data_IF_326162147827
#
_entry.id   IF_326162147827
#
_cell.length_a   1.000
_cell.length_b   1.000
_cell.length_c   1.000
_cell.angle_alpha   90.00
_cell.angle_beta   90.00
_cell.angle_gamma   90.00
#
_symmetry.space_group_name_H-M   'P 1'
#
loop_
_entity.id
_entity.type
_entity.pdbx_description
1 polymer ?
#
# COMPACT_ATOMS: atom_id res chain seq x y z
N UNK A 1 -28.75 -7.55 -16.65
CA UNK A 1 -28.12 -7.43 -17.63
C UNK A 1 -27.28 -8.32 -17.87
N UNK A 2 -27.12 -8.77 -19.40
CA UNK A 2 -26.48 -10.49 -19.92
C UNK A 2 -26.04 -8.84 -20.95
N UNK A 3 -24.35 -9.07 -20.74
CA UNK A 3 -23.12 -8.83 -21.63
C UNK A 3 -22.79 -9.48 -22.22
N UNK A 4 -22.04 -9.55 -23.74
CA UNK A 4 -21.55 -10.84 -24.01
C UNK A 4 -20.00 -10.16 -23.95
N UNK A 5 -19.09 -11.12 -23.55
CA UNK A 5 -17.52 -10.70 -23.90
C UNK A 5 -17.12 -10.65 -25.13
N UNK A 6 -16.86 -9.07 -25.21
CA UNK A 6 -15.87 -8.53 -26.71
C UNK A 6 -14.79 -9.12 -26.64
N UNK A 7 -14.09 -8.37 -27.77
CA UNK A 7 -12.34 -9.04 -27.95
C UNK A 7 -11.58 -7.38 -27.77
N UNK A 8 -10.59 -7.94 -27.22
CA UNK A 8 -9.97 -6.60 -26.70
C UNK A 8 -9.21 -6.03 -27.82
N UNK A 9 -9.16 -4.74 -27.72
CA UNK A 9 -8.48 -4.21 -29.06
C UNK A 9 -6.83 -4.33 -29.20
N UNK A 10 -6.10 -4.60 -30.09
CA UNK A 10 -4.74 -5.11 -30.28
C UNK A 10 -4.52 -3.50 -30.11
N UNK A 11 -3.16 -3.41 -29.83
CA UNK A 11 -2.14 -2.18 -29.09
C UNK A 11 -2.18 -0.90 -29.87
N UNK A 12 -2.01 -1.14 -31.55
CA UNK A 12 -2.72 0.31 -32.26
C UNK A 12 -3.73 0.56 -32.34
N UNK A 13 -4.87 -0.53 -32.16
CA UNK A 13 -6.50 -0.08 -32.54
C UNK A 13 -6.71 0.70 -30.99
N UNK A 14 -5.96 0.05 -29.53
CA UNK A 14 -6.00 0.90 -28.35
C UNK A 14 -5.49 2.49 -28.66
N UNK A 15 -4.17 2.28 -28.90
CA UNK A 15 -3.36 3.65 -29.37
C UNK A 15 -4.13 4.79 -30.17
N UNK A 16 -4.26 3.96 -31.08
CA UNK A 16 -5.37 5.08 -31.70
C UNK A 16 -6.87 5.13 -31.36
N UNK A 17 -7.42 4.84 -30.62
CA UNK A 17 -8.63 4.95 -29.58
C UNK A 17 -8.51 5.82 -28.19
N UNK A 18 -7.24 5.99 -28.53
CA UNK A 18 -7.27 7.12 -26.67
C UNK A 18 -6.11 8.27 -26.78
N UNK A 19 -4.93 7.79 -27.87
CA UNK A 19 -4.04 8.78 -27.88
C UNK A 19 -4.67 10.05 -28.56
N UNK A 20 -4.54 11.74 -28.67
CA UNK A 20 -5.15 12.63 -29.48
C UNK A 20 -3.64 12.76 -30.50
N UNK A 21 -3.99 13.57 -31.64
CA UNK A 21 -2.92 13.63 -32.76
C UNK A 21 -2.07 14.32 -32.23
N UNK A 22 -1.59 14.68 -31.11
CA UNK A 22 -0.74 15.44 -30.78
C UNK A 22 0.53 14.65 -30.40
N UNK A 23 0.09 13.42 -30.01
CA UNK A 23 1.19 12.86 -29.61
C UNK A 23 1.02 11.24 -31.33
N UNK A 24 0.83 11.38 -31.94
CA UNK A 24 0.89 10.58 -32.83
C UNK A 24 2.10 9.36 -33.22
N UNK A 25 3.31 10.70 -32.99
CA UNK A 25 4.44 9.85 -33.41
C UNK A 25 4.58 8.73 -32.39
N UNK A 26 3.59 8.50 -31.45
CA UNK A 26 3.81 6.91 -30.60
C UNK A 26 3.00 5.80 -31.54
N UNK A 27 2.56 6.25 -32.34
CA UNK A 27 2.09 5.11 -33.28
C UNK A 27 2.71 5.12 -34.70
N UNK A 28 2.55 4.13 -35.02
CA UNK A 28 3.13 4.04 -36.80
C UNK A 28 2.39 5.34 -37.61
N UNK A 29 3.82 5.63 -38.62
CA UNK A 29 3.70 6.38 -39.39
C UNK A 29 2.24 6.35 -40.45
N UNK A 30 2.48 5.34 -40.57
CA UNK A 30 0.93 4.87 -41.95
C UNK A 30 -0.41 5.28 -40.84
N UNK A 31 -0.14 5.36 -40.07
CA UNK A 31 -2.09 6.03 -39.45
C UNK A 31 -1.72 7.34 -38.77
N UNK A 32 -0.77 8.51 -39.25
CA UNK A 32 -0.53 9.69 -38.49
C UNK A 32 -2.06 10.23 -39.63
N UNK A 33 -1.64 10.40 -40.88
CA UNK A 33 -2.97 10.88 -41.31
C UNK A 33 -4.25 10.45 -41.05
N UNK A 34 -4.99 9.37 -40.71
CA UNK A 34 -6.44 9.11 -39.80
C UNK A 34 -6.53 10.28 -38.54
N UNK A 35 -5.04 10.43 -37.93
CA UNK A 35 -5.70 11.57 -36.74
C UNK A 35 -5.72 12.95 -36.98
N UNK A 36 -4.81 13.25 -38.34
CA UNK A 36 -4.75 14.94 -39.10
C UNK A 36 -5.35 15.30 -39.80
N UNK A 37 -5.41 14.35 -41.14
CA UNK A 37 -5.99 14.54 -42.05
C UNK A 37 -7.15 15.17 -41.72
N UNK A 38 -7.82 16.38 -42.58
CA UNK A 38 -9.12 16.82 -42.80
C UNK A 38 -10.37 15.52 -43.64
N UNK A 39 -9.55 15.09 -44.73
CA UNK A 39 -9.97 13.65 -45.26
C UNK A 39 -10.18 12.43 -44.75
N UNK A 40 -9.87 12.15 -43.32
CA UNK A 40 -9.85 10.84 -42.60
C UNK A 40 -11.35 10.87 -42.36
N UNK A 41 -11.88 9.75 -42.62
CA UNK A 41 -12.65 9.12 -42.12
C UNK A 41 -13.42 8.98 -40.62
N UNK A 42 -12.44 9.58 -39.49
CA UNK A 42 -12.31 9.24 -38.19
C UNK A 42 -11.67 10.80 -37.98
N UNK A 43 -12.02 11.57 -38.56
CA UNK A 43 -10.85 13.10 -38.01
C UNK A 43 -11.64 13.88 -36.84
N UNK A 44 -12.84 13.48 -36.47
CA UNK A 44 -13.91 14.15 -35.33
C UNK A 44 -13.41 13.19 -34.36
N UNK A 45 -12.63 11.94 -34.36
CA UNK A 45 -12.13 11.46 -32.91
C UNK A 45 -11.35 11.94 -32.22
N UNK A 46 -9.97 13.27 -33.18
CA UNK A 46 -9.10 14.11 -32.75
C UNK A 46 -9.76 15.34 -32.32
N UNK A 47 -10.50 16.00 -31.61
CA UNK A 47 -10.26 16.97 -31.90
C UNK A 47 -9.29 18.44 -30.45
N UNK A 48 -8.89 19.35 -31.85
CA UNK A 48 -7.86 19.83 -31.35
C UNK A 48 -8.18 21.00 -30.03
N UNK A 49 -9.58 21.38 -29.77
CA UNK A 49 -10.24 22.00 -28.77
C UNK A 49 -10.98 21.31 -28.33
N UNK A 50 -11.71 21.40 -27.05
CA UNK A 50 -12.81 20.81 -26.51
C UNK A 50 -13.43 21.60 -25.11
N UNK A 51 -14.22 21.02 -24.44
CA UNK A 51 -15.20 21.97 -23.53
C UNK A 51 -14.86 20.90 -22.47
N UNK A 52 -14.52 21.51 -21.43
CA UNK A 52 -14.13 21.53 -20.23
C UNK A 52 -15.55 21.65 -19.35
N UNK A 53 -16.19 20.95 -18.21
CA UNK A 53 -17.41 20.89 -17.18
C UNK A 53 -16.86 20.09 -16.02
N UNK A 54 -16.71 22.01 -15.99
CA UNK A 54 -16.50 21.62 -14.34
C UNK A 54 -17.43 21.32 -13.22
N UNK A 55 -18.72 21.12 -13.23
CA UNK A 55 -19.61 20.59 -12.72
C UNK A 55 -19.53 20.85 -10.80
N UNK A 56 -19.01 21.66 -10.73
CA UNK A 56 -19.18 22.30 -9.32
C UNK A 56 -17.46 21.90 -8.65
N UNK A 57 -16.65 21.15 -9.14
CA UNK A 57 -15.36 21.02 -8.87
C UNK A 57 -14.21 22.44 -9.72
N UNK A 58 -13.46 22.69 -8.72
CA UNK A 58 -12.69 23.73 -8.33
C UNK A 58 -11.25 23.56 -9.15
N UNK A 59 -10.88 21.91 -9.15
CA UNK A 59 -9.78 21.86 -9.95
C UNK A 59 -9.92 21.64 -11.36
N UNK A 60 -9.34 21.83 -12.54
CA UNK A 60 -9.52 21.56 -13.87
C UNK A 60 -9.76 19.93 -14.44
N UNK A 61 -8.64 19.39 -13.84
CA UNK A 61 -8.18 18.25 -13.89
C UNK A 61 -9.53 17.06 -13.04
N UNK A 62 -10.55 17.50 -12.51
CA UNK A 62 -11.90 16.91 -12.37
C UNK A 62 -13.08 17.61 -13.00
N UNK A 63 -12.61 18.52 -14.10
CA UNK A 63 -13.66 18.85 -15.04
C UNK A 63 -13.86 17.40 -16.00
N UNK A 64 -15.04 17.34 -16.16
CA UNK A 64 -15.79 16.09 -16.88
C UNK A 64 -14.89 16.91 -18.56
N UNK A 65 -14.51 15.88 -19.04
CA UNK A 65 -13.64 16.23 -20.61
C UNK A 65 -14.93 16.23 -21.86
N UNK A 66 -14.96 16.86 -22.56
CA UNK A 66 -16.57 16.88 -23.58
C UNK A 66 -15.57 16.29 -24.71
N UNK A 67 -14.88 14.94 -24.99
CA UNK A 67 -14.69 14.68 -26.21
C UNK A 67 -15.88 13.70 -26.78
N UNK A 68 -15.92 13.42 -28.09
CA UNK A 68 -17.12 12.51 -28.96
C UNK A 68 -16.24 10.87 -28.58
N UNK A 69 -17.32 10.03 -28.15
CA UNK A 69 -17.05 8.45 -27.99
C UNK A 69 -16.26 8.23 -29.26
N UNK A 70 -15.90 7.20 -29.23
CA UNK A 70 -15.08 6.69 -30.43
C UNK A 70 -16.56 5.65 -31.22
N UNK A 71 -16.50 5.59 -32.38
CA UNK A 71 -17.13 4.02 -32.45
C UNK A 71 -16.36 3.16 -33.04
N UNK A 72 -16.01 1.93 -32.20
CA UNK A 72 -15.37 1.05 -32.90
C UNK A 72 -15.42 0.79 -34.50
N UNK A 73 -16.87 0.16 -34.50
CA UNK A 73 -16.42 -0.20 -36.50
C UNK A 73 -15.80 1.12 -37.48
N UNK A 74 -16.22 2.36 -37.23
CA UNK A 74 -15.48 3.22 -37.88
C UNK A 74 -14.00 3.62 -37.68
N UNK A 75 -13.30 2.99 -36.36
CA UNK A 75 -11.96 2.88 -36.07
C UNK A 75 -11.35 2.01 -36.88
N UNK A 76 -12.07 0.73 -36.78
CA UNK A 76 -11.22 -0.45 -36.98
C UNK A 76 -11.27 -0.30 -38.68
N UNK A 77 -12.26 -0.56 -39.04
CA UNK A 77 -12.37 -0.07 -40.87
C UNK A 77 -11.85 0.93 -41.23
N UNK A 78 -11.41 2.19 -40.77
CA UNK A 78 -10.03 3.46 -41.13
C UNK A 78 -8.87 2.97 -40.59
N UNK A 79 -8.51 2.13 -40.03
CA UNK A 79 -7.26 1.79 -39.77
C UNK A 79 -6.94 0.18 -40.65
N UNK A 80 -8.02 -0.35 -41.09
CA UNK A 80 -8.01 -1.55 -41.80
C UNK A 80 -7.47 -1.67 -43.19
N UNK A 81 -7.66 -0.43 -43.82
CA UNK A 81 -6.83 0.17 -44.84
C UNK A 81 -5.86 1.00 -44.81
N UNK A 82 -5.16 0.79 -43.87
CA UNK A 82 -3.36 0.93 -43.61
C UNK A 82 -2.78 -0.44 -43.11
N UNK A 83 -3.17 -1.13 -42.40
CA UNK A 83 -2.96 -1.92 -42.14
C UNK A 83 -1.67 -2.74 -42.67
N UNK A 84 -1.96 -3.11 -43.92
CA UNK A 84 -1.17 -3.60 -45.32
C UNK A 84 0.44 -2.78 -45.47
N UNK A 85 0.23 -1.90 -44.84
CA UNK A 85 1.44 -0.58 -44.93
C UNK A 85 2.44 -0.53 -43.55
N UNK A 86 2.36 -1.54 -42.65
CA UNK A 86 3.42 -1.96 -41.65
C UNK A 86 3.84 -3.11 -42.05
N UNK A 87 5.37 -2.55 -41.43
CA UNK A 87 6.20 -3.20 -41.19
C UNK A 87 6.18 -4.39 -40.48
N UNK A 88 7.11 -5.60 -40.81
CA UNK A 88 6.76 -6.82 -40.02
C UNK A 88 7.08 -6.51 -38.58
N UNK A 89 7.86 -5.91 -38.38
CA UNK A 89 8.30 -5.77 -37.02
C UNK A 89 7.40 -5.19 -36.20
N UNK A 90 6.36 -4.11 -36.86
CA UNK A 90 5.26 -2.96 -36.20
C UNK A 90 4.28 -4.01 -36.46
N UNK A 91 3.90 -5.21 -37.57
CA UNK A 91 2.81 -6.24 -37.04
C UNK A 91 2.88 -7.06 -35.84
N UNK A 92 4.31 -7.29 -35.49
CA UNK A 92 4.40 -8.25 -34.83
C UNK A 92 4.39 -8.11 -33.49
N UNK A 93 4.75 -6.40 -33.42
CA UNK A 93 4.52 -5.61 -31.90
C UNK A 93 2.74 -5.61 -31.79
N UNK A 94 2.24 -5.86 -32.60
CA UNK A 94 0.70 -5.54 -32.30
C UNK A 94 0.01 -6.55 -32.81
N UNK A 95 0.43 -7.84 -32.21
CA UNK A 95 0.00 -9.03 -31.62
C UNK A 95 0.31 -9.14 -30.03
N UNK A 96 -0.66 -10.01 -29.80
CA UNK A 96 -0.85 -10.09 -28.24
C UNK A 96 0.31 -11.39 -28.05
N UNK A 97 0.90 -10.61 -26.14
CA UNK A 97 2.05 -11.61 -26.13
C UNK A 97 1.34 -12.58 -24.94
N UNK A 98 2.47 -13.32 -24.58
CA UNK A 98 2.03 -14.46 -23.58
C UNK A 98 2.76 -13.96 -22.26
N UNK A 99 2.13 -14.25 -20.97
CA UNK A 99 2.57 -14.24 -19.41
C UNK A 99 3.86 -15.31 -19.62
N UNK A 100 4.97 -14.92 -18.74
CA UNK A 100 6.36 -15.16 -18.84
C UNK A 100 6.73 -15.77 -17.18
N UNK A 101 7.00 -16.79 -16.92
CA UNK A 101 8.03 -17.02 -15.41
C UNK A 101 9.01 -17.20 -15.40
N UNK A 102 10.09 -16.08 -14.63
CA UNK A 102 11.82 -16.85 -14.58
C UNK A 102 11.61 -17.32 -13.41
N UNK A 103 12.72 -17.96 -13.06
CA UNK A 103 12.96 -19.43 -12.13
C UNK A 103 14.70 -19.39 -12.18
N UNK A 104 14.84 -19.86 -11.20
CA UNK A 104 16.35 -20.24 -10.80
C UNK A 104 16.89 -21.31 -11.73
N UNK A 105 17.58 -21.23 -11.98
CA UNK A 105 18.25 -23.28 -12.17
C UNK A 105 19.74 -23.00 -12.35
N UNK A 106 20.28 -23.61 -10.76
CA UNK A 106 21.44 -23.59 -10.50
C UNK A 106 22.63 -24.37 -12.16
N UNK A 107 22.16 -25.12 -12.69
CA UNK A 107 22.51 -26.15 -13.75
C UNK A 107 22.70 -25.13 -14.83
N UNK A 108 21.99 -24.05 -15.24
CA UNK A 108 22.15 -22.93 -15.85
C UNK A 108 23.61 -22.04 -16.40
N UNK A 109 23.85 -22.17 -16.80
CA UNK A 109 25.32 -20.93 -17.24
C UNK A 109 25.30 -20.44 -18.81
N UNK A 110 25.11 -19.72 -19.04
CA UNK A 110 25.38 -18.55 -20.22
C UNK A 110 25.49 -17.34 -20.06
N UNK A 111 25.84 -16.94 -21.53
CA UNK A 111 25.53 -15.39 -21.17
C UNK A 111 24.69 -15.22 -21.85
N UNK A 112 24.22 -14.07 -21.27
CA UNK A 112 22.65 -13.54 -21.37
C UNK A 112 22.91 -11.97 -21.86
N UNK A 113 22.85 -11.72 -23.26
CA UNK A 113 23.37 -10.36 -23.88
C UNK A 113 22.44 -9.31 -23.56
N UNK A 114 23.65 -7.94 -23.16
CA UNK A 114 22.76 -6.73 -23.11
C UNK A 114 21.12 -6.32 -24.25
N UNK A 115 20.32 -5.83 -23.20
CA UNK A 115 19.09 -5.54 -24.44
C UNK A 115 19.56 -3.75 -24.50
N UNK A 116 20.59 -3.18 -23.84
CA UNK A 116 21.14 -1.96 -24.24
C UNK A 116 22.80 -1.79 -24.01
N UNK A 117 23.87 -2.19 -25.28
CA UNK A 117 25.15 -2.83 -25.10
C UNK A 117 25.86 -0.77 -24.66
N UNK A 118 26.61 -1.06 -23.89
CA UNK A 118 27.50 0.15 -23.68
C UNK A 118 26.88 0.79 -22.52
N UNK A 119 25.71 0.55 -22.31
CA UNK A 119 25.16 1.08 -20.89
C UNK A 119 24.80 0.07 -19.93
N UNK A 120 24.52 -1.32 -20.16
CA UNK A 120 24.42 -2.37 -19.48
C UNK A 120 24.99 -3.18 -20.29
N UNK A 121 26.32 -4.05 -19.27
CA UNK A 121 27.06 -4.94 -19.58
C UNK A 121 26.37 -6.28 -19.88
N UNK A 122 26.71 -7.59 -21.09
CA UNK A 122 26.00 -8.72 -20.66
C UNK A 122 26.11 -9.31 -19.41
N UNK A 123 25.35 -10.24 -19.12
CA UNK A 123 25.10 -10.68 -17.81
C UNK A 123 25.82 -12.67 -17.86
N UNK A 124 26.97 -12.31 -17.58
CA UNK A 124 27.87 -13.29 -17.64
C UNK A 124 27.56 -14.63 -16.58
N UNK A 125 27.53 -15.72 -16.66
CA UNK A 125 26.75 -16.82 -15.91
C UNK A 125 25.30 -16.44 -15.93
N UNK A 126 24.50 -16.29 -16.60
CA UNK A 126 23.09 -15.82 -16.29
C UNK A 126 22.52 -17.77 -15.59
N UNK A 127 21.76 -17.46 -14.37
CA UNK A 127 21.11 -18.64 -13.88
C UNK A 127 19.60 -18.88 -14.21
N UNK A 128 18.90 -17.51 -14.69
CA UNK A 128 17.75 -17.77 -14.96
C UNK A 128 17.11 -18.47 -15.73
N UNK A 129 15.93 -18.89 -16.09
CA UNK A 129 15.21 -20.21 -17.09
C UNK A 129 14.16 -18.79 -17.30
N UNK A 130 13.43 -18.39 -18.45
CA UNK A 130 12.30 -18.00 -19.01
C UNK A 130 11.35 -18.70 -19.69
N UNK A 131 10.21 -19.02 -19.25
CA UNK A 131 9.24 -20.11 -19.66
C UNK A 131 7.76 -19.27 -19.93
N UNK A 132 7.14 -19.63 -21.01
CA UNK A 132 5.83 -19.21 -21.08
C UNK A 132 4.88 -19.73 -19.73
N UNK A 133 4.27 -18.50 -18.97
CA UNK A 133 3.42 -19.16 -18.19
C UNK A 133 2.08 -18.94 -18.67
N UNK A 134 1.05 -20.29 -18.72
CA UNK A 134 0.09 -20.32 -18.93
C UNK A 134 -1.00 -19.88 -17.74
N UNK A 135 -1.93 -18.75 -17.59
CA UNK A 135 -2.52 -18.41 -16.72
C UNK A 135 -3.58 -19.81 -16.25
N UNK A 136 -4.17 -20.18 -15.20
CA UNK A 136 -4.88 -21.25 -15.01
C UNK A 136 -6.55 -19.90 -15.35
N UNK A 137 -7.04 -21.39 -16.38
CA UNK A 137 -8.55 -20.91 -17.33
C UNK A 137 -9.59 -21.29 -15.26
N UNK A 138 -10.62 -20.78 -15.34
CA UNK A 138 -11.32 -20.31 -14.73
C UNK A 138 -12.76 -21.63 -15.12
N UNK A 139 -12.60 -22.02 -16.34
CA UNK A 139 -13.12 -23.31 -17.08
C UNK A 139 -13.95 -24.59 -16.00
N UNK A 140 -14.73 -24.79 -15.37
CA UNK A 140 -15.33 -25.55 -14.38
C UNK A 140 -14.94 -24.96 -13.20
N UNK A 141 -14.84 -24.28 -12.79
CA UNK A 141 -14.38 -23.49 -11.66
C UNK A 141 -15.28 -22.47 -11.11
N UNK A 142 -15.91 -22.50 -9.92
CA UNK A 142 -16.69 -21.22 -9.28
C UNK A 142 -15.78 -20.60 -8.50
N UNK A 143 -16.19 -18.90 -8.49
CA UNK A 143 -15.08 -18.09 -8.29
C UNK A 143 -15.40 -17.93 -6.34
N UNK A 144 -14.59 -18.68 -5.25
CA UNK A 144 -15.25 -18.27 -4.10
C UNK A 144 -15.16 -16.70 -3.68
N UNK A 145 -16.07 -16.38 -3.00
CA UNK A 145 -16.25 -15.09 -2.08
C UNK A 145 -16.63 -14.87 -1.08
N UNK A 146 -16.00 -14.67 -0.30
CA UNK A 146 -15.71 -14.53 0.87
C UNK A 146 -13.83 -15.05 1.82
N UNK A 147 -14.33 -15.58 3.20
CA UNK A 147 -13.12 -16.22 3.82
C UNK A 147 -13.30 -17.18 3.45
N UNK A 148 -11.68 -18.13 3.21
CA UNK A 148 -12.03 -19.46 3.52
C UNK A 148 -11.25 -19.98 4.37
N UNK A 149 -12.24 -21.33 4.31
CA UNK A 149 -11.89 -22.24 5.49
C UNK A 149 -10.40 -22.05 5.81
N UNK A 150 -9.90 -22.03 7.28
CA UNK A 150 -8.70 -22.33 7.85
C UNK A 150 -8.14 -20.68 8.21
N UNK A 151 -8.70 -19.31 7.51
CA UNK A 151 -8.10 -18.13 7.81
C UNK A 151 -8.21 -17.62 9.03
N UNK A 152 -7.00 -17.13 9.54
CA UNK A 152 -6.49 -16.45 10.60
C UNK A 152 -6.73 -14.77 10.32
N UNK A 153 -8.01 -14.43 11.78
CA UNK A 153 -8.03 -13.45 11.71
C UNK A 153 -7.70 -12.60 12.72
N UNK A 154 -7.79 -11.17 13.20
CA UNK A 154 -7.50 -10.03 14.53
C UNK A 154 -6.59 -10.79 14.82
N UNK A 155 -7.09 -11.42 16.27
CA UNK A 155 -5.48 -11.58 17.56
C UNK A 155 -4.99 -12.93 17.19
N UNK A 156 -5.43 -13.96 16.03
CA UNK A 156 -4.72 -15.16 15.42
C UNK A 156 -4.47 -14.88 13.95
N UNK A 157 -4.34 -13.67 13.71
CA UNK A 157 -3.45 -13.09 12.45
C UNK A 157 -2.25 -13.16 12.43
N UNK A 158 -1.22 -13.13 11.46
CA UNK A 158 0.31 -13.62 11.26
C UNK A 158 0.82 -12.39 12.03
N UNK A 159 2.01 -12.80 12.29
CA UNK A 159 2.92 -11.43 13.29
C UNK A 159 3.06 -10.26 12.45
N UNK A 160 3.38 -9.24 12.51
CA UNK A 160 3.13 -8.22 11.74
C UNK A 160 1.94 -7.47 11.06
N UNK A 161 0.92 -8.47 11.28
CA UNK A 161 -0.18 -7.70 10.76
C UNK A 161 -1.63 -6.77 11.92
N UNK A 162 -1.71 -6.11 12.12
CA UNK A 162 -2.05 -4.86 12.95
C UNK A 162 -3.74 -5.18 13.30
N UNK A 163 -3.90 -5.79 14.55
CA UNK A 163 -5.64 -5.58 14.68
C UNK A 163 -5.66 -4.96 16.47
N UNK A 164 -6.50 -4.80 16.20
CA UNK A 164 -7.34 -3.74 17.22
C UNK A 164 -7.85 -4.81 18.74
N UNK A 165 -8.24 -6.19 17.99
CA UNK A 165 -8.73 -7.16 18.75
C UNK A 165 -7.81 -7.66 19.94
N UNK A 166 -6.87 -7.10 19.76
CA UNK A 166 -5.55 -7.52 21.01
C UNK A 166 -5.76 -7.12 22.34
N UNK A 167 -6.17 -5.73 22.45
CA UNK A 167 -7.14 -5.47 23.57
C UNK A 167 -8.44 -4.88 23.17
N UNK A 168 -9.18 -4.82 24.39
CA UNK A 168 -10.38 -4.78 24.55
C UNK A 168 -10.61 -2.97 24.79
N UNK A 169 -11.37 -3.01 23.11
CA UNK A 169 -11.61 -1.71 23.15
C UNK A 169 -13.23 -1.39 22.73
N UNK A 170 -13.31 0.11 22.61
CA UNK A 170 -14.86 0.06 22.13
C UNK A 170 -14.30 1.66 20.86
N UNK A 171 -15.72 1.55 19.98
CA UNK A 171 -15.07 2.72 19.04
C UNK A 171 -16.61 3.61 19.04
N UNK A 172 -16.25 4.75 18.81
CA UNK A 172 -17.26 6.13 18.48
C UNK A 172 -16.79 6.86 17.85
N UNK A 173 -17.72 7.14 16.36
CA UNK A 173 -17.72 8.71 16.13
C UNK A 173 -17.70 9.89 16.17
N UNK A 174 -16.69 10.90 15.89
CA UNK A 174 -17.19 11.91 16.18
C UNK A 174 -15.74 12.80 15.80
N UNK A 175 -15.98 14.15 16.10
CA UNK A 175 -15.12 15.43 15.42
C UNK A 175 -13.89 15.20 16.43
N UNK A 176 -12.89 14.36 16.20
CA UNK A 176 -11.36 14.43 17.49
C UNK A 176 -10.34 15.15 16.89
N UNK A 177 -9.79 15.98 15.88
CA UNK A 177 -9.57 16.48 14.99
C UNK A 177 -7.89 15.83 14.65
N UNK A 178 -8.10 14.72 14.64
CA UNK A 178 -7.02 13.37 14.04
C UNK A 178 -6.07 13.65 12.63
N UNK A 179 -4.93 14.17 13.08
CA UNK A 179 -3.94 14.51 11.88
C UNK A 179 -3.15 13.25 11.53
N UNK A 180 -3.63 12.69 10.26
CA UNK A 180 -2.61 11.90 9.58
C UNK A 180 -1.81 12.39 8.88
N UNK A 181 -1.83 13.60 8.36
CA UNK A 181 -1.16 14.03 7.20
C UNK A 181 -0.19 15.25 8.22
N UNK A 182 -0.52 16.31 7.30
CA UNK A 182 -0.09 17.86 7.69
C UNK A 182 -1.11 18.59 9.06
N UNK A 183 -2.40 18.94 8.83
CA UNK A 183 -3.32 19.26 9.08
C UNK A 183 -4.47 18.12 9.80
N UNK A 184 -4.96 18.96 10.96
CA UNK A 184 -6.08 18.46 11.48
C UNK A 184 -7.03 18.25 10.69
N UNK A 185 -7.61 16.82 10.56
CA UNK A 185 -9.33 16.71 10.25
C UNK A 185 -10.60 17.58 10.26
N UNK A 186 -11.50 18.16 9.49
CA UNK A 186 -12.26 18.34 10.12
C UNK A 186 -13.83 17.74 9.57
N UNK A 187 -13.32 16.66 9.63
CA UNK A 187 -14.85 15.85 9.82
C UNK A 187 -14.51 14.97 10.90
N UNK A 188 -15.79 13.97 10.87
CA UNK A 188 -15.43 12.67 11.86
C UNK A 188 -14.15 11.81 11.57
N UNK A 189 -13.55 11.40 12.54
CA UNK A 189 -12.89 10.54 13.26
C UNK A 189 -13.70 9.03 13.81
N UNK A 190 -13.43 7.88 13.62
CA UNK A 190 -13.74 6.74 14.45
C UNK A 190 -12.59 6.99 15.19
N UNK A 191 -13.21 7.14 16.93
CA UNK A 191 -12.15 7.17 17.73
C UNK A 191 -12.74 5.98 18.42
N UNK A 192 -10.81 4.82 18.87
CA UNK A 192 -11.29 4.22 19.42
C UNK A 192 -10.79 4.37 20.84
N UNK A 193 -11.08 3.83 22.05
CA UNK A 193 -11.27 3.95 23.32
C UNK A 193 -10.76 2.72 23.96
N UNK A 194 -9.76 2.42 24.59
CA UNK A 194 -9.47 1.40 25.20
C UNK A 194 -9.69 1.02 26.42
N UNK A 195 -10.07 -0.03 27.19
CA UNK A 195 -11.28 -0.30 28.32
C UNK A 195 -10.63 -1.26 28.82
N UNK A 196 -10.73 -0.94 30.59
CA UNK A 196 -10.73 -1.92 31.34
C UNK A 196 -8.69 -1.82 31.18
N UNK A 197 -8.33 -0.61 31.36
CA UNK A 197 -7.38 0.51 31.52
C UNK A 197 -6.43 0.01 32.89
N UNK A 198 -7.35 0.64 34.00
CA UNK A 198 -7.29 0.09 35.47
C UNK A 198 -6.95 -1.18 35.93
N UNK A 199 -7.24 -1.96 35.47
CA UNK A 199 -7.30 -3.12 35.73
C UNK A 199 -5.82 -3.91 35.47
N UNK A 200 -5.56 -3.60 34.31
CA UNK A 200 -4.03 -3.99 33.49
C UNK A 200 -2.91 -2.95 33.34
N UNK A 201 -3.36 -1.68 33.57
CA UNK A 201 -2.16 -1.04 33.61
C UNK A 201 -1.31 -0.15 35.06
N UNK A 202 -1.53 -1.19 36.08
CA UNK A 202 -1.17 -0.72 37.23
C UNK A 202 0.55 -1.05 37.33
N UNK A 203 1.01 0.25 38.05
CA UNK A 203 2.69 -0.03 38.21
C UNK A 203 3.02 -1.39 38.91
N UNK A 204 2.42 -2.08 39.14
CA UNK A 204 2.77 -3.30 40.14
C UNK A 204 2.53 -4.64 38.78
N UNK A 205 1.73 -4.13 38.01
CA UNK A 205 1.35 -5.05 36.93
C UNK A 205 2.64 -5.00 35.97
N UNK A 206 3.31 -3.79 35.55
CA UNK A 206 4.22 -3.05 35.23
C UNK A 206 5.63 -3.71 35.32
N UNK A 207 5.93 -3.95 36.99
CA UNK A 207 7.09 -4.06 37.64
C UNK A 207 7.21 -6.02 37.11
N UNK A 208 6.51 -6.70 37.29
CA UNK A 208 6.23 -8.10 37.03
C UNK A 208 6.61 -8.64 35.61
N UNK A 209 7.02 -7.63 34.68
CA UNK A 209 7.16 -7.33 33.09
C UNK A 209 8.85 -7.39 33.10
N UNK A 210 9.36 -6.83 34.01
CA UNK A 210 11.30 -6.68 33.83
C UNK A 210 11.65 -7.98 33.64
N UNK A 211 12.44 -7.60 32.14
CA UNK A 211 13.35 -8.41 32.09
C UNK A 211 12.16 -9.44 31.10
N UNK A 212 10.73 -9.42 30.75
CA UNK A 212 10.61 -10.05 30.05
C UNK A 212 9.81 -9.63 28.47
N UNK A 213 9.89 -10.51 27.66
CA UNK A 213 9.55 -10.39 26.27
C UNK A 213 7.70 -9.97 26.35
N UNK A 214 7.83 -8.87 25.53
CA UNK A 214 6.32 -8.08 25.95
C UNK A 214 5.79 -8.00 23.87
N UNK A 215 4.77 -7.29 23.95
CA UNK A 215 3.96 -6.78 22.69
C UNK A 215 3.93 -5.09 22.82
N UNK A 216 4.86 -4.48 22.26
CA UNK A 216 4.51 -3.07 22.17
C UNK A 216 3.99 -2.31 20.87
N UNK A 217 3.37 -1.20 20.56
CA UNK A 217 3.48 -0.72 19.30
C UNK A 217 1.97 -0.46 18.84
N UNK A 218 0.75 -0.98 20.01
CA UNK A 218 -0.69 -1.28 19.25
C UNK A 218 -1.36 -0.13 18.54
N UNK A 219 -1.73 -0.39 17.31
CA UNK A 219 -1.91 -1.93 17.25
C UNK A 219 -1.13 -2.34 16.50
N UNK A 220 -0.06 -2.33 16.12
CA UNK A 220 0.89 -2.93 14.92
C UNK A 220 2.41 -3.16 16.32
N UNK A 221 2.09 -4.82 16.27
CA UNK A 221 2.52 -5.07 17.68
C UNK A 221 3.82 -5.61 17.14
N UNK A 222 5.04 -5.51 17.98
CA UNK A 222 6.29 -5.65 17.91
C UNK A 222 6.95 -6.40 19.07
N UNK A 223 7.87 -7.48 19.22
CA UNK A 223 8.15 -8.12 20.19
C UNK A 223 9.32 -6.99 20.68
N UNK A 224 9.58 -7.31 22.11
CA UNK A 224 10.37 -6.44 22.95
C UNK A 224 10.66 -6.52 24.45
N UNK A 225 11.68 -6.27 24.33
CA UNK A 225 12.48 -6.70 25.98
C UNK A 225 11.75 -5.69 26.97
N UNK A 226 11.53 -6.01 28.39
CA UNK A 226 11.12 -5.03 29.02
C UNK A 226 12.35 -4.89 30.25
N UNK A 227 13.31 -3.59 29.77
CA UNK A 227 14.69 -3.37 30.54
C UNK A 227 14.39 -2.16 32.18
N UNK A 228 13.16 -1.37 31.91
CA UNK A 228 12.74 -0.46 32.59
C UNK A 228 11.66 -0.09 32.42
N UNK A 229 11.04 0.21 34.15
CA UNK A 229 9.78 0.55 34.17
C UNK A 229 9.90 1.86 35.13
N UNK A 230 8.98 2.60 34.54
CA UNK A 230 8.75 4.17 35.47
C UNK A 230 7.67 4.99 35.50
N UNK A 231 7.44 5.33 37.20
CA UNK A 231 6.01 5.80 37.23
C UNK A 231 6.32 7.20 37.28
N UNK A 232 5.92 8.52 37.53
CA UNK A 232 6.18 9.82 38.10
C UNK A 232 7.31 10.12 38.91
N UNK A 233 7.23 9.38 39.50
CA UNK A 233 8.38 9.72 41.14
C UNK A 233 9.28 8.45 40.79
N UNK A 234 9.60 7.18 40.51
CA UNK A 234 10.44 6.12 40.13
C UNK A 234 10.61 5.77 39.13
N UNK A 235 11.70 5.53 38.74
CA UNK A 235 12.65 4.10 37.94
C UNK A 235 12.76 3.20 38.68
N UNK A 236 12.35 2.00 38.06
CA UNK A 236 12.65 0.62 38.46
C UNK A 236 13.47 -0.33 37.64
N UNK A 237 14.42 -0.85 37.91
CA UNK A 237 14.88 -1.86 37.62
C UNK A 237 15.66 -3.05 37.90
N UNK A 238 15.71 -3.90 37.59
CA UNK A 238 16.44 -5.36 37.81
C UNK A 238 17.69 -4.90 38.43
N UNK A 239 18.04 -5.65 39.56
CA UNK A 239 19.43 -5.50 40.21
C UNK A 239 20.30 -6.80 39.62
N UNK A 240 19.43 -7.70 39.40
CA UNK A 240 20.33 -8.58 38.64
C UNK A 240 19.37 -8.84 36.80
N UNK A 241 19.95 -8.53 35.99
CA UNK A 241 19.20 -8.82 34.75
C UNK A 241 19.08 -10.35 34.40
N UNK A 242 19.48 -11.50 34.53
CA UNK A 242 19.42 -12.44 34.43
C UNK A 242 18.21 -13.13 35.62
N UNK A 243 18.07 -13.02 36.78
CA UNK A 243 17.13 -12.94 37.38
C UNK A 243 15.53 -12.61 37.56
N UNK A 244 14.90 -12.99 38.16
CA UNK A 244 13.10 -12.62 37.64
C UNK A 244 13.07 -11.64 38.63
N UNK A 245 11.98 -10.52 38.27
CA UNK A 245 11.53 -9.77 38.81
C UNK A 245 10.52 -9.80 39.97
N UNK A 246 11.37 -10.16 40.95
CA UNK A 246 10.66 -10.01 42.27
C UNK A 246 11.08 -9.16 43.47
N UNK A 247 10.56 -8.65 44.37
CA UNK A 247 10.43 -7.33 45.06
C UNK A 247 11.96 -7.50 45.07
N UNK A 248 12.41 -8.66 45.70
CA UNK A 248 13.98 -7.84 46.34
C UNK A 248 14.95 -8.18 44.80
N UNK A 249 14.11 -8.13 44.10
CA UNK A 249 15.42 -7.98 42.88
C UNK A 249 15.56 -6.43 41.96
N UNK A 250 14.18 -5.98 42.20
CA UNK A 250 13.95 -4.35 41.79
C UNK A 250 14.67 -3.62 42.32
N UNK A 251 15.12 -2.97 41.85
CA UNK A 251 15.61 -1.55 42.78
C UNK A 251 14.57 -0.64 42.16
N UNK A 252 14.16 0.91 43.04
CA UNK A 252 13.79 1.84 42.74
C UNK A 252 14.64 2.96 42.91
N UNK A 253 14.72 3.53 41.95
CA UNK A 253 16.06 4.83 42.10
C UNK A 253 14.75 6.21 41.76
N UNK A 254 14.05 6.91 42.53
CA UNK A 254 13.61 8.11 42.57
C UNK A 254 14.13 9.01 41.82
N UNK A 255 13.14 9.73 41.48
CA UNK A 255 13.36 11.08 40.21
C UNK A 255 13.83 11.85 40.93
N UNK A 256 15.20 13.25 40.38
CA UNK A 256 15.34 14.20 40.65
C UNK A 256 14.04 15.00 39.67
N UNK A 257 13.93 16.52 40.33
CA UNK A 257 13.08 17.39 39.39
C UNK A 257 13.18 17.63 37.96
N UNK A 258 14.20 17.55 37.38
CA UNK A 258 14.38 17.31 35.95
C UNK A 258 14.08 15.67 35.56
N UNK A 259 13.63 14.88 36.00
CA UNK A 259 13.21 13.67 35.58
C UNK A 259 11.44 13.56 35.86
N UNK A 260 11.35 14.10 36.81
CA UNK A 260 9.97 14.48 37.27
C UNK A 260 9.22 14.98 36.05
N UNK A 261 9.73 16.33 35.67
CA UNK A 261 9.25 17.20 34.49
C UNK A 261 9.44 16.25 33.21
N UNK A 262 10.28 15.64 32.59
CA UNK A 262 10.92 14.92 32.14
C UNK A 262 9.93 13.73 31.25
N UNK A 263 9.47 12.64 32.41
CA UNK A 263 8.23 11.95 32.95
C UNK A 263 7.01 12.27 32.55
N UNK A 264 6.30 13.31 32.22
CA UNK A 264 5.10 14.81 32.38
C UNK A 264 5.05 14.60 31.14
N UNK A 265 6.46 14.96 30.16
CA UNK A 265 6.73 15.86 29.09
C UNK A 265 6.63 14.43 27.95
N UNK A 266 6.99 13.71 28.67
CA UNK A 266 7.11 11.92 27.71
C UNK A 266 5.49 11.49 27.43
N UNK A 267 4.92 11.43 28.59
CA UNK A 267 3.58 10.65 28.90
C UNK A 267 2.37 11.26 28.09
N UNK A 268 2.61 12.80 28.50
CA UNK A 268 1.47 13.52 27.56
C UNK A 268 1.52 13.93 26.07
N UNK A 269 3.21 13.36 25.49
CA UNK A 269 3.30 13.46 24.10
C UNK A 269 3.06 11.92 23.84
N UNK A 270 2.98 10.65 24.40
CA UNK A 270 2.48 9.56 24.12
C UNK A 270 1.23 9.86 23.94
N UNK A 271 0.08 10.00 24.48
CA UNK A 271 -0.94 10.56 25.10
C UNK A 271 -1.53 10.88 23.96
N UNK A 272 -0.90 12.39 23.27
CA UNK A 272 -1.28 13.12 22.51
C UNK A 272 -0.48 12.29 21.02
N UNK A 273 0.08 11.63 20.98
CA UNK A 273 0.43 10.63 19.74
C UNK A 273 -0.90 9.94 19.25
N UNK A 274 -0.78 8.91 20.65
CA UNK A 274 -2.00 7.93 20.40
C UNK A 274 -3.53 8.78 19.92
N UNK A 275 -4.12 9.73 20.91
CA UNK A 275 -5.42 10.60 20.21
C UNK A 275 -5.29 11.09 19.23
N UNK A 276 -4.38 12.42 18.69
CA UNK A 276 -4.04 12.83 17.68
C UNK A 276 -3.76 11.97 16.12
N UNK A 277 -3.02 11.59 16.15
CA UNK A 277 -2.32 10.70 15.08
C UNK A 277 -2.60 9.52 15.38
N UNK A 278 -3.24 8.42 15.67
CA UNK A 278 -3.91 6.99 15.76
C UNK A 278 -5.94 7.75 15.65
N UNK A 279 -5.99 8.32 16.75
CA UNK A 279 -7.26 8.04 17.01
C UNK A 279 -7.81 7.68 18.05
N UNK A 280 -6.47 6.99 19.10
CA UNK A 280 -6.92 5.62 19.71
C UNK A 280 -6.67 6.66 21.05
N UNK A 281 -7.53 6.46 22.02
CA UNK A 281 -7.79 7.27 23.54
C UNK A 281 -7.36 5.94 24.38
N UNK A 282 -5.81 6.30 25.37
CA UNK A 282 -5.27 5.34 25.97
C UNK A 282 -5.32 5.28 27.60
N UNK A 283 -6.36 6.52 27.77
CA UNK A 283 -6.57 7.22 29.16
C UNK A 283 -5.03 7.84 29.17
N UNK A 284 -5.05 8.65 31.16
CA UNK A 284 -3.98 9.04 31.74
C UNK A 284 -3.06 7.76 31.51
N UNK A 285 -1.42 7.93 31.47
CA UNK A 285 -0.34 7.06 31.74
C UNK A 285 0.25 6.97 32.94
N UNK A 286 -0.68 6.18 33.50
CA UNK A 286 0.41 6.01 34.96
C UNK A 286 1.88 5.31 34.97
N UNK A 287 2.02 4.79 34.22
CA UNK A 287 3.30 4.05 34.42
C UNK A 287 4.05 3.71 32.76
N UNK A 288 5.40 4.05 32.32
CA UNK A 288 5.80 3.87 30.92
C UNK A 288 7.06 2.49 31.83
N UNK A 289 6.46 1.78 29.97
CA UNK A 289 7.76 0.54 30.31
C UNK A 289 9.07 1.17 28.91
N UNK A 290 10.02 0.95 29.53
CA UNK A 290 11.26 0.83 28.15
C UNK A 290 11.17 -0.55 28.31
N UNK A 291 11.75 -0.40 26.60
CA UNK A 291 12.05 -1.59 26.62
C UNK A 291 12.96 -1.81 25.01
N UNK A 292 13.84 -2.26 25.06
CA UNK A 292 14.88 -3.14 23.76
C UNK A 292 13.82 -3.92 22.80
N UNK A 293 14.05 -3.95 21.56
CA UNK A 293 13.11 -4.27 20.41
C UNK A 293 13.82 -5.44 19.71
N UNK A 294 13.03 -7.04 20.20
CA UNK A 294 13.66 -8.07 19.57
C UNK A 294 13.43 -8.05 18.16
N UNK A 295 14.98 -8.10 17.38
CA UNK A 295 14.56 -8.18 15.85
C UNK A 295 14.41 -9.79 15.21
#
# INVERSE_FOLDING_TARGET
MDFKLGQPFRPYQQLMGVLPDRSKTIVPDVYHPLMTSPDSPIIDFYPRDFDLDMNGKKMEWEAVVKIPFIDEQRLLSAMATRDHLLTDAQRARNEFGVSLKFTYAAEMNYTYPSSLPGVFPDIPNCKCVENIFELPTMEGLDVYIGLVEGVKLGEDALAGFPSLRTLPTTGTLGFHGVNVFQQESRNESMVVTLMNVEETSSIEHAKLKLGKAIHVGYPFLHEAKVVKVSDELFDYVLTNPNAEATPNNIEAIPHGAPEISNWKKKASRIENVYSKRLGVIISDVEAMVHVEMLV
#
